data_IF_152561856258
#
_entry.id   IF_152561856258
#
_cell.length_a   1.000
_cell.length_b   1.000
_cell.length_c   1.000
_cell.angle_alpha   90.00
_cell.angle_beta   90.00
_cell.angle_gamma   90.00
#
_symmetry.space_group_name_H-M   'P 1'
#
loop_
_entity.id
_entity.type
_entity.pdbx_description
1 polymer ?
#
# COMPACT_ATOMS: atom_id res chain seq x y z
N UNK A 1 -22.85 9.69 4.95
CA UNK A 1 -21.39 9.44 5.32
C UNK A 1 -21.41 10.90 6.90
N UNK A 2 -21.09 10.42 8.01
CA UNK A 2 -21.44 10.69 8.87
C UNK A 2 -19.75 12.06 9.01
N UNK A 3 -20.07 13.26 9.17
CA UNK A 3 -18.96 14.20 9.12
C UNK A 3 -18.80 13.41 10.37
N UNK A 4 -16.92 13.51 10.77
CA UNK A 4 -16.44 13.27 11.62
C UNK A 4 -16.50 15.00 12.64
N UNK A 5 -17.51 14.28 13.60
CA UNK A 5 -17.18 15.92 14.40
C UNK A 5 -15.79 15.82 14.98
N UNK A 6 -14.46 16.58 14.00
CA UNK A 6 -13.70 17.04 14.87
C UNK A 6 -13.92 18.01 15.94
N UNK A 7 -13.96 17.32 17.05
CA UNK A 7 -14.24 18.46 17.85
C UNK A 7 -13.26 19.41 18.60
N UNK A 8 -13.49 20.68 17.65
CA UNK A 8 -12.84 21.88 17.92
C UNK A 8 -12.97 22.49 19.04
N UNK A 9 -13.37 21.80 20.56
CA UNK A 9 -13.14 22.84 21.27
C UNK A 9 -11.93 22.75 22.16
N UNK A 10 -11.72 23.70 22.05
CA UNK A 10 -10.16 24.21 22.74
C UNK A 10 -10.96 23.57 24.19
N UNK A 11 -9.99 22.48 24.33
CA UNK A 11 -9.80 22.49 25.88
C UNK A 11 -9.49 23.39 26.72
N UNK A 12 -10.32 24.07 27.57
CA UNK A 12 -10.03 25.05 28.65
C UNK A 12 -10.18 24.28 29.68
N UNK A 13 -8.82 24.36 29.74
CA UNK A 13 -7.74 23.75 30.57
C UNK A 13 -8.00 25.52 31.90
N UNK A 14 -9.22 25.22 32.82
CA UNK A 14 -8.95 26.14 33.72
C UNK A 14 -7.36 27.09 34.32
N UNK A 15 -6.66 27.81 34.11
CA UNK A 15 -5.73 28.36 34.64
C UNK A 15 -5.07 28.10 35.97
N UNK A 16 -4.28 26.95 36.28
CA UNK A 16 -3.69 26.26 36.96
C UNK A 16 -2.71 26.47 36.91
N UNK A 17 -1.67 27.41 37.77
CA UNK A 17 -0.44 27.91 37.55
C UNK A 17 0.11 26.72 38.30
N UNK A 18 1.68 26.60 37.60
CA UNK A 18 2.55 25.48 38.36
C UNK A 18 3.03 24.22 37.54
N UNK A 19 3.91 24.18 36.32
CA UNK A 19 4.66 23.03 35.89
C UNK A 19 3.37 21.35 36.45
N UNK A 20 2.69 21.76 36.06
CA UNK A 20 1.80 20.28 36.24
C UNK A 20 2.00 19.29 35.32
N UNK A 21 1.67 17.99 35.91
CA UNK A 21 1.93 16.54 35.16
C UNK A 21 1.13 17.03 34.15
N UNK A 22 0.20 17.53 33.80
CA UNK A 22 -0.98 17.73 32.61
C UNK A 22 -0.11 18.90 32.15
N UNK A 23 0.11 19.86 31.92
CA UNK A 23 0.86 20.68 31.07
C UNK A 23 2.16 20.33 30.62
N UNK A 24 2.84 19.88 30.91
CA UNK A 24 4.12 19.30 30.73
C UNK A 24 3.72 18.06 29.28
N UNK A 25 2.94 16.91 30.03
CA UNK A 25 2.13 16.35 28.96
C UNK A 25 1.48 16.56 27.43
N UNK A 26 0.84 17.85 27.74
CA UNK A 26 0.16 18.47 26.75
C UNK A 26 1.25 19.11 25.81
N UNK A 27 2.25 20.03 26.34
CA UNK A 27 3.58 20.53 25.92
C UNK A 27 4.15 19.33 24.91
N UNK A 28 4.80 18.28 25.70
CA UNK A 28 5.51 17.19 24.67
C UNK A 28 4.36 16.51 23.70
N UNK A 29 3.10 16.26 24.03
CA UNK A 29 2.07 16.07 22.41
C UNK A 29 2.48 17.13 21.84
N UNK A 30 2.92 18.33 21.84
CA UNK A 30 2.56 19.27 20.86
C UNK A 30 3.89 19.65 20.27
N UNK A 31 4.99 19.22 20.74
CA UNK A 31 6.36 19.00 20.21
C UNK A 31 6.47 17.57 19.56
N UNK A 32 5.46 16.61 19.92
CA UNK A 32 5.45 15.22 18.80
C UNK A 32 5.20 15.58 17.80
N UNK A 33 3.42 16.45 18.01
CA UNK A 33 3.09 16.70 16.49
C UNK A 33 3.39 17.73 15.96
N UNK A 34 4.07 18.36 16.51
CA UNK A 34 5.17 19.37 15.02
C UNK A 34 6.38 18.48 14.73
N UNK A 35 7.11 17.77 15.69
CA UNK A 35 7.70 16.77 15.09
C UNK A 35 7.36 15.63 14.07
N UNK A 36 6.05 15.35 14.07
CA UNK A 36 5.49 14.53 13.48
C UNK A 36 5.43 15.03 12.04
N UNK A 37 4.99 16.35 12.19
CA UNK A 37 4.47 17.05 10.35
C UNK A 37 5.42 17.47 9.92
N UNK A 38 6.69 17.95 10.44
CA UNK A 38 8.01 17.86 9.59
C UNK A 38 8.34 16.86 8.87
N UNK A 39 8.28 15.56 9.46
CA UNK A 39 8.36 14.53 8.57
C UNK A 39 7.55 14.27 7.46
N UNK A 40 6.16 15.19 7.40
CA UNK A 40 5.52 14.83 6.27
C UNK A 40 5.54 15.85 5.32
N UNK A 41 6.42 16.85 6.11
CA UNK A 41 6.79 18.07 4.93
C UNK A 41 8.14 17.50 4.03
N UNK A 42 9.26 16.90 4.61
CA UNK A 42 9.97 16.44 3.69
C UNK A 42 9.63 15.52 2.28
N UNK A 43 8.62 14.81 3.01
CA UNK A 43 7.34 13.51 2.09
C UNK A 43 7.16 14.60 0.96
N UNK A 44 6.11 15.42 1.23
CA UNK A 44 5.77 16.43 0.28
C UNK A 44 6.77 17.32 -0.35
N UNK A 45 7.67 17.83 0.09
CA UNK A 45 8.72 18.49 -0.53
C UNK A 45 9.29 17.18 -1.74
N UNK A 46 9.68 16.44 -1.61
CA UNK A 46 10.11 15.54 -2.38
C UNK A 46 9.44 14.87 -3.64
N UNK A 47 8.08 14.59 -3.22
CA UNK A 47 6.99 14.32 -4.12
C UNK A 47 7.21 15.51 -5.35
N UNK A 48 6.89 16.93 -4.66
CA UNK A 48 6.95 18.23 -5.53
C UNK A 48 8.33 18.40 -6.54
N UNK A 49 9.25 18.28 -5.79
CA UNK A 49 10.78 18.46 -6.35
C UNK A 49 10.92 17.41 -7.84
N UNK A 50 10.45 16.17 -7.62
CA UNK A 50 10.38 15.28 -8.80
C UNK A 50 9.29 15.59 -9.60
N UNK A 51 8.30 16.07 -9.40
CA UNK A 51 6.88 16.39 -9.91
C UNK A 51 7.22 17.13 -11.26
N UNK A 52 8.03 18.57 -10.37
CA UNK A 52 8.31 19.82 -11.67
C UNK A 52 9.24 18.67 -12.37
N UNK A 53 10.15 18.40 -11.96
CA UNK A 53 11.60 18.02 -12.78
C UNK A 53 10.88 16.96 -13.75
N UNK A 54 10.18 15.96 -13.67
CA UNK A 54 9.22 15.41 -14.42
C UNK A 54 8.46 15.53 -15.48
N UNK A 55 7.54 16.39 -15.00
CA UNK A 55 6.32 16.87 -15.51
C UNK A 55 6.68 18.14 -16.77
N UNK A 56 7.77 18.97 -15.98
CA UNK A 56 7.87 20.49 -16.61
C UNK A 56 8.98 20.01 -18.23
N UNK A 57 9.46 19.21 -18.32
CA UNK A 57 10.14 18.31 -19.60
C UNK A 57 9.81 17.63 -20.19
N UNK A 58 9.09 18.03 -21.56
CA UNK A 58 8.93 17.47 -22.65
C UNK A 58 9.63 16.44 -23.19
N UNK A 59 10.78 16.26 -22.62
CA UNK A 59 11.68 14.64 -22.73
C UNK A 59 11.43 13.70 -21.73
N UNK A 60 10.67 13.83 -20.85
CA UNK A 60 9.87 12.89 -19.64
C UNK A 60 7.70 12.33 -20.24
N UNK A 61 8.06 13.10 -21.55
CA UNK A 61 6.48 12.73 -21.88
C UNK A 61 6.23 11.11 -21.64
N UNK A 62 6.73 10.09 -22.41
CA UNK A 62 7.20 8.87 -22.13
C UNK A 62 7.22 8.51 -20.59
N UNK A 63 7.27 9.18 -20.09
CA UNK A 63 6.68 8.39 -18.35
C UNK A 63 5.20 8.24 -18.20
N UNK A 64 4.39 9.26 -18.81
CA UNK A 64 2.74 9.51 -18.54
C UNK A 64 2.58 8.41 -19.02
N UNK A 65 2.62 7.05 -19.34
CA UNK A 65 2.13 6.02 -20.06
C UNK A 65 2.52 4.96 -18.63
N UNK A 66 3.28 5.13 -18.01
CA UNK A 66 3.63 4.37 -16.95
C UNK A 66 2.86 3.47 -16.61
N UNK A 67 1.57 3.93 -16.16
CA UNK A 67 0.52 3.40 -15.32
C UNK A 67 0.14 1.83 -16.27
N UNK A 68 0.05 1.96 -17.34
CA UNK A 68 0.13 0.53 -18.03
C UNK A 68 1.31 -0.44 -17.13
N UNK A 69 2.17 0.11 -17.38
CA UNK A 69 3.01 -1.02 -16.67
C UNK A 69 2.84 -1.81 -15.27
N UNK A 70 1.95 -0.81 -14.73
CA UNK A 70 2.22 -1.06 -13.30
C UNK A 70 1.63 -2.69 -12.80
N UNK A 71 0.23 -2.73 -13.94
CA UNK A 71 -0.51 -4.35 -13.49
C UNK A 71 0.65 -5.56 -13.96
N UNK A 72 1.39 -5.93 -15.07
CA UNK A 72 2.64 -6.34 -15.15
C UNK A 72 3.28 -6.65 -14.19
N UNK A 73 4.19 -5.19 -13.77
CA UNK A 73 5.14 -5.16 -12.25
C UNK A 73 4.44 -5.47 -11.13
N UNK A 74 2.97 -5.87 -11.08
CA UNK A 74 2.47 -6.00 -9.71
C UNK A 74 2.10 -8.00 -9.51
N UNK A 75 1.97 -8.23 -10.61
CA UNK A 75 2.39 -10.22 -10.95
C UNK A 75 3.26 -10.14 -10.79
N UNK A 76 4.91 -9.56 -11.77
CA UNK A 76 5.73 -10.28 -10.95
C UNK A 76 6.62 -10.23 -9.56
N UNK A 77 5.71 -9.01 -9.07
CA UNK A 77 5.77 -8.91 -7.97
C UNK A 77 5.37 -9.79 -7.09
N UNK A 78 4.34 -9.97 -6.82
CA UNK A 78 3.80 -11.51 -6.47
C UNK A 78 3.92 -12.30 -6.57
N UNK A 79 4.67 -13.15 -7.81
CA UNK A 79 4.91 -14.25 -8.20
C UNK A 79 6.37 -14.74 -7.22
N UNK A 80 7.27 -13.11 -7.36
CA UNK A 80 8.61 -13.11 -6.91
C UNK A 80 8.72 -13.37 -5.39
N UNK A 81 7.39 -12.72 -4.68
CA UNK A 81 7.30 -12.52 -3.34
C UNK A 81 6.60 -14.40 -3.03
N UNK A 82 5.69 -15.01 -3.61
CA UNK A 82 5.48 -16.36 -3.49
C UNK A 82 7.08 -17.66 -3.18
N UNK A 83 7.69 -17.41 -4.09
CA UNK A 83 8.80 -17.97 -3.86
C UNK A 83 9.94 -17.49 -2.89
N UNK A 84 10.20 -16.39 -2.51
CA UNK A 84 10.59 -15.72 -1.31
C UNK A 84 9.80 -16.23 -0.29
N UNK A 85 8.86 -16.43 -0.02
CA UNK A 85 8.12 -17.13 1.28
C UNK A 85 8.58 -18.50 1.27
N UNK A 86 8.29 -19.25 0.36
CA UNK A 86 8.38 -20.68 0.27
C UNK A 86 9.95 -20.81 0.37
N UNK A 87 10.82 -20.53 0.31
CA UNK A 87 12.16 -20.12 0.35
C UNK A 87 12.26 -19.88 2.17
N UNK A 88 12.03 -19.26 2.37
CA UNK A 88 11.69 -18.31 3.78
C UNK A 88 11.13 -19.39 5.05
N UNK A 89 9.91 -20.17 4.78
CA UNK A 89 9.18 -21.21 5.12
C UNK A 89 10.40 -22.82 5.54
N UNK A 90 10.94 -22.76 4.77
CA UNK A 90 11.88 -23.88 4.56
C UNK A 90 13.15 -23.33 5.71
N UNK A 91 13.47 -22.37 6.01
CA UNK A 91 14.76 -21.66 6.50
C UNK A 91 14.22 -21.11 7.96
N UNK A 92 13.06 -20.84 8.33
CA UNK A 92 11.76 -20.15 9.21
C UNK A 92 11.81 -21.81 10.26
N UNK A 93 12.00 -22.90 9.83
CA UNK A 93 12.20 -24.62 10.56
C UNK A 93 13.31 -24.41 10.99
N UNK A 94 14.33 -23.88 10.57
CA UNK A 94 15.81 -23.88 11.33
C UNK A 94 16.00 -22.36 12.64
N UNK A 95 15.71 -21.33 12.06
CA UNK A 95 15.54 -20.00 12.93
C UNK A 95 14.55 -19.63 12.91
N UNK A 96 13.75 -19.55 14.30
CA UNK A 96 12.58 -19.06 14.71
C UNK A 96 12.22 -17.66 14.81
N UNK A 97 12.99 -16.75 14.04
CA UNK A 97 12.44 -15.34 14.05
C UNK A 97 13.01 -15.09 12.67
N UNK A 98 12.84 -15.31 11.70
CA UNK A 98 12.67 -14.44 10.59
C UNK A 98 11.37 -13.81 10.00
N UNK A 99 10.94 -12.70 10.35
CA UNK A 99 9.60 -11.64 9.58
C UNK A 99 10.54 -11.17 7.87
N UNK A 100 9.72 -11.88 7.04
CA UNK A 100 10.06 -10.90 5.82
C UNK A 100 9.06 -9.70 5.58
N UNK A 101 8.98 -9.02 5.33
CA UNK A 101 8.32 -7.94 4.73
C UNK A 101 9.37 -6.92 4.44
N UNK A 102 8.38 -6.47 2.58
CA UNK A 102 8.92 -5.82 1.38
C UNK A 102 7.59 -4.83 0.62
N UNK A 103 7.49 -3.60 1.51
CA UNK A 103 7.02 -2.72 0.96
C UNK A 103 7.71 -2.12 0.00
N UNK A 104 8.81 -1.82 0.09
CA UNK A 104 9.50 -0.99 -0.81
C UNK A 104 9.22 -0.90 -2.19
N UNK A 105 9.18 -1.92 -2.43
CA UNK A 105 8.76 -2.39 -4.19
C UNK A 105 7.09 -1.43 -4.44
N UNK A 106 6.07 -1.63 -3.48
CA UNK A 106 4.35 -1.29 -3.51
C UNK A 106 4.81 0.16 -3.12
N UNK A 107 5.46 0.88 -2.21
CA UNK A 107 5.80 1.94 -2.10
C UNK A 107 6.21 2.94 -2.95
N UNK A 108 7.70 2.42 -3.58
CA UNK A 108 7.68 3.04 -5.17
C UNK A 108 7.07 2.99 -6.35
N UNK A 109 6.16 1.96 -6.25
CA UNK A 109 5.28 1.84 -7.45
C UNK A 109 3.71 3.13 -7.42
N UNK A 110 4.27 3.36 -6.09
CA UNK A 110 2.89 4.37 -5.51
C UNK A 110 3.41 5.80 -5.72
N UNK A 111 4.69 5.92 -5.31
CA UNK A 111 5.51 6.94 -5.32
C UNK A 111 6.01 7.79 -6.82
N UNK A 112 6.25 6.68 -7.61
CA UNK A 112 5.77 7.17 -9.62
C UNK A 112 4.69 7.68 -9.43
N UNK A 113 3.44 7.20 -9.28
CA UNK A 113 1.98 7.11 -9.46
C UNK A 113 1.57 8.54 -9.39
N UNK A 114 1.76 8.60 -7.86
CA UNK A 114 2.09 10.17 -7.64
C UNK A 114 2.87 10.89 -7.90
N UNK A 115 4.42 11.20 -8.16
CA UNK A 115 4.86 11.99 -8.75
C UNK A 115 4.38 12.54 -10.37
N UNK A 116 3.89 11.75 -11.03
CA UNK A 116 3.17 11.77 -12.43
C UNK A 116 1.72 12.34 -12.38
N UNK A 117 1.23 11.90 -11.49
CA UNK A 117 -0.26 12.48 -11.33
C UNK A 117 -0.76 11.39 -12.20
N UNK A 118 -0.56 9.94 -12.11
CA UNK A 118 -1.24 9.06 -12.80
C UNK A 118 -2.47 8.14 -12.36
N UNK A 119 -2.47 8.19 -10.69
CA UNK A 119 -4.04 7.70 -10.22
C UNK A 119 -5.33 7.74 -10.84
N UNK A 120 -5.43 8.57 -11.46
CA UNK A 120 -6.86 8.90 -12.09
C UNK A 120 -6.93 7.74 -13.26
N UNK A 121 -5.58 7.66 -14.23
CA UNK A 121 -5.48 6.73 -15.16
C UNK A 121 -5.45 5.61 -14.70
N UNK A 122 -4.35 5.48 -13.82
CA UNK A 122 -4.54 4.04 -13.25
C UNK A 122 -5.82 3.24 -12.63
N UNK A 123 -6.47 4.17 -11.71
CA UNK A 123 -7.79 3.54 -11.24
C UNK A 123 -9.12 2.95 -12.46
N UNK A 124 -8.57 3.89 -13.47
CA UNK A 124 -9.96 3.64 -15.13
C UNK A 124 -9.35 2.35 -15.15
N UNK A 125 -8.45 1.50 -15.01
CA UNK A 125 -7.62 0.02 -15.10
C UNK A 125 -8.83 -0.90 -14.72
N UNK A 126 -9.26 -0.77 -13.47
CA UNK A 126 -9.86 -1.39 -12.60
C UNK A 126 -9.00 -2.59 -12.16
N UNK A 127 -7.60 -2.68 -11.98
CA UNK A 127 -6.87 -3.60 -12.01
C UNK A 127 -7.12 -4.68 -11.06
N UNK A 128 -7.16 -4.11 -9.55
CA UNK A 128 -7.64 -5.02 -8.67
C UNK A 128 -9.02 -5.59 -9.19
N UNK A 129 -9.76 -5.08 -9.34
CA UNK A 129 -11.39 -5.72 -9.58
C UNK A 129 -11.17 -6.99 -11.06
N UNK A 130 -10.24 -7.01 -11.58
CA UNK A 130 -9.67 -7.40 -12.91
C UNK A 130 -9.30 -8.95 -11.70
N UNK A 131 -7.78 -9.02 -11.35
CA UNK A 131 -7.44 -10.69 -10.63
C UNK A 131 -8.44 -10.91 -9.45
N UNK A 132 -9.39 -9.66 -8.70
CA UNK A 132 -10.04 -10.59 -8.30
C UNK A 132 -11.38 -11.60 -8.78
N UNK A 133 -12.00 -10.55 -9.69
CA UNK A 133 -12.70 -11.80 -10.66
C UNK A 133 -11.96 -13.29 -11.18
N UNK A 134 -10.53 -12.53 -11.75
CA UNK A 134 -9.71 -14.01 -12.41
C UNK A 134 -9.72 -14.88 -11.60
N UNK A 135 -9.16 -14.70 -9.95
CA UNK A 135 -9.01 -15.71 -8.83
C UNK A 135 -10.32 -16.46 -8.48
N UNK A 136 -11.72 -15.80 -8.45
CA UNK A 136 -13.05 -16.26 -8.41
C UNK A 136 -12.82 -17.37 -9.77
N UNK A 137 -12.81 -16.82 -10.72
CA UNK A 137 -13.11 -17.81 -12.04
C UNK A 137 -12.38 -18.84 -12.06
N UNK A 138 -10.75 -18.55 -11.17
CA UNK A 138 -10.06 -19.59 -10.88
C UNK A 138 -10.45 -20.97 -9.90
N UNK A 139 -10.84 -20.25 -9.31
CA UNK A 139 -11.64 -20.85 -7.42
C UNK A 139 -12.80 -21.81 -8.29
N UNK A 140 -13.15 -21.45 -8.72
CA UNK A 140 -15.03 -22.05 -9.62
C UNK A 140 -14.37 -23.81 -10.45
N UNK A 141 -13.13 -23.00 -11.37
CA UNK A 141 -12.61 -24.23 -12.46
C UNK A 141 -12.29 -25.11 -11.54
N UNK A 142 -11.41 -25.12 -10.76
CA UNK A 142 -11.16 -25.63 -9.99
C UNK A 142 -11.61 -26.85 -9.00
N UNK A 143 -13.23 -26.30 -8.45
CA UNK A 143 -13.63 -27.10 -7.40
C UNK A 143 -14.70 -27.67 -8.47
N UNK A 144 -14.86 -27.33 -9.78
CA UNK A 144 -15.40 -28.36 -10.93
C UNK A 144 -14.36 -29.18 -11.60
N UNK A 145 -13.13 -29.05 -11.42
CA UNK A 145 -11.60 -29.70 -12.09
C UNK A 145 -11.52 -30.80 -10.68
N UNK A 146 -12.23 -30.74 -9.10
CA UNK A 146 -12.29 -31.66 -8.02
C UNK A 146 -13.27 -32.23 -8.07
N UNK A 147 -14.29 -32.04 -8.85
CA UNK A 147 -15.90 -33.11 -8.86
C UNK A 147 -15.14 -34.32 -9.89
N UNK A 148 -14.74 -33.86 -11.16
CA UNK A 148 -14.67 -34.67 -11.79
C UNK A 148 -13.49 -35.59 -12.49
N UNK A 149 -12.43 -35.14 -11.60
CA UNK A 149 -10.75 -35.85 -11.33
C UNK A 149 -10.50 -36.46 -10.16
N UNK A 150 -10.00 -38.02 -10.64
CA UNK A 150 -9.16 -38.79 -9.83
C UNK A 150 -8.07 -38.30 -9.12
N UNK A 151 -7.08 -37.58 -9.74
CA UNK A 151 -5.88 -36.75 -9.12
C UNK A 151 -6.51 -36.09 -8.00
N UNK A 152 -6.57 -36.39 -6.82
CA UNK A 152 -6.98 -35.50 -5.61
C UNK A 152 -5.77 -34.69 -5.05
N UNK A 153 -4.06 -34.88 -5.24
CA UNK A 153 -3.12 -34.75 -4.80
C UNK A 153 -2.34 -33.04 -6.09
N UNK A 154 -3.07 -33.38 -7.23
CA UNK A 154 -2.68 -32.34 -7.85
C UNK A 154 -3.69 -31.03 -7.82
N UNK A 155 -4.89 -31.35 -7.42
CA UNK A 155 -5.95 -30.47 -7.29
C UNK A 155 -5.71 -29.63 -6.05
N UNK A 156 -5.32 -30.70 -4.78
CA UNK A 156 -4.85 -29.84 -3.87
C UNK A 156 -4.02 -28.82 -4.23
N UNK A 157 -2.67 -28.67 -4.57
CA UNK A 157 -1.57 -28.48 -4.86
C UNK A 157 -2.06 -26.97 -5.69
N UNK A 158 -2.88 -27.12 -6.55
CA UNK A 158 -3.30 -26.31 -7.43
C UNK A 158 -4.21 -24.96 -6.45
N UNK A 159 -4.87 -25.39 -5.67
CA UNK A 159 -5.84 -24.84 -4.84
C UNK A 159 -5.04 -24.17 -3.47
N UNK A 160 -4.41 -25.03 -2.92
CA UNK A 160 -3.26 -24.47 -2.41
C UNK A 160 -2.18 -23.00 -2.93
N UNK A 161 -1.93 -23.06 -4.31
CA UNK A 161 -1.12 -22.30 -4.75
C UNK A 161 -1.98 -21.02 -5.32
N UNK A 162 -3.25 -21.24 -5.94
CA UNK A 162 -3.97 -20.44 -6.25
C UNK A 162 -4.56 -19.53 -4.93
N UNK A 163 -4.80 -20.32 -3.59
CA UNK A 163 -4.84 -19.30 -2.39
C UNK A 163 -3.68 -18.65 -1.84
N UNK A 164 -2.31 -19.05 -2.19
CA UNK A 164 -1.49 -18.47 -1.54
C UNK A 164 -1.37 -16.85 -2.55
N UNK A 165 -1.67 -17.24 -3.90
CA UNK A 165 -1.44 -16.13 -4.88
C UNK A 165 -2.33 -14.77 -4.66
N UNK A 166 -3.70 -15.48 -4.42
CA UNK A 166 -4.83 -14.36 -4.03
C UNK A 166 -4.47 -13.64 -2.75
N UNK A 167 -3.88 -14.79 -1.99
CA UNK A 167 -3.47 -14.20 -0.50
C UNK A 167 -1.99 -12.67 -0.72
N UNK A 168 -1.23 -13.19 -1.91
CA UNK A 168 -0.19 -12.05 -1.70
C UNK A 168 -0.37 -10.66 -2.36
N UNK A 169 -1.73 -11.51 -3.65
CA UNK A 169 -2.28 -9.84 -4.21
C UNK A 169 -3.12 -9.14 -3.03
N UNK A 170 -3.74 -9.35 -2.04
CA UNK A 170 -4.60 -8.90 -1.17
C UNK A 170 -3.42 -7.94 -0.52
N UNK A 171 -2.81 -8.67 0.17
CA UNK A 171 -1.33 -7.88 0.90
C UNK A 171 -0.56 -6.45 0.08
N UNK A 172 -0.72 -6.85 -1.22
CA UNK A 172 0.29 -6.47 -2.22
C UNK A 172 -1.61 -4.96 -2.47
N UNK A 173 -2.95 -5.30 -2.23
CA UNK A 173 -3.24 -4.37 -2.84
C UNK A 173 -3.52 -3.72 -1.58
N UNK A 174 -3.53 -4.26 0.00
CA UNK A 174 -3.58 -3.58 1.15
C UNK A 174 -2.50 -2.25 1.23
N UNK A 175 -0.71 -2.65 0.87
CA UNK A 175 0.15 -1.80 1.14
C UNK A 175 0.11 -0.81 0.05
N UNK A 176 -0.35 -1.29 -0.92
CA UNK A 176 -0.64 -0.42 -2.03
C UNK A 176 -1.92 1.04 -1.90
N UNK A 177 -2.83 0.70 -1.24
CA UNK A 177 -3.61 1.61 -0.70
C UNK A 177 -3.35 2.52 0.30
N UNK A 178 -2.25 1.53 1.36
CA UNK A 178 -1.87 2.92 2.08
C UNK A 178 -0.69 3.55 1.71
N UNK A 179 0.01 3.06 0.71
CA UNK A 179 1.33 3.60 0.39
C UNK A 179 0.61 5.31 -0.68
N UNK A 180 -0.94 4.80 -1.48
CA UNK A 180 -1.35 5.54 -2.14
C UNK A 180 -1.81 7.12 -1.03
N UNK A 181 -2.21 6.94 -0.07
CA UNK A 181 -2.86 7.58 1.18
C UNK A 181 -1.61 8.14 1.76
N UNK A 182 -0.36 7.62 2.36
CA UNK A 182 0.60 8.19 2.55
C UNK A 182 1.25 9.15 2.02
N UNK A 183 1.07 9.32 0.40
CA UNK A 183 1.30 10.42 -0.68
C UNK A 183 0.74 11.05 -0.96
N UNK A 184 -1.03 10.74 -0.72
CA UNK A 184 -1.36 11.92 -0.86
C UNK A 184 -1.20 13.23 0.05
N UNK A 185 -0.67 14.40 -0.97
CA UNK A 185 -0.50 15.39 -0.24
C UNK A 185 -1.74 16.01 0.40
N UNK A 186 -2.33 15.90 1.26
CA UNK A 186 -3.40 16.71 1.26
C UNK A 186 -3.64 18.10 0.60
N UNK A 187 -3.98 18.34 -0.34
CA UNK A 187 -4.45 19.10 -1.24
C UNK A 187 -5.80 20.08 -0.35
N UNK A 188 -5.52 20.34 0.67
CA UNK A 188 -6.26 20.87 2.12
C UNK A 188 -6.36 22.42 2.04
N UNK A 189 -5.87 22.65 0.73
CA UNK A 189 -5.58 24.65 0.95
C UNK A 189 -6.31 24.95 -0.44
N UNK A 190 -7.86 24.71 -0.60
CA UNK A 190 -8.33 25.84 -1.33
C UNK A 190 -10.03 26.08 -0.63
#
# INVERSE_FOLDING_TARGET
MRAYDTIEDEIEASEVDGDSPLSTAKKLLQELREQANKDRDFTKMLVEKFRSAFLDDSKFSHLLDFYVAVPALMVNYVEHMLVCRDRLKKRAQLHKEITFTDDGFIMGLAYILTVLNLWPQFTSLNWFRSVTKKCAADHEMLTEEMKTSKDSRGIHLKATRLNAYEREFKLLSFTFQSARVFFSVDDDDD
#
